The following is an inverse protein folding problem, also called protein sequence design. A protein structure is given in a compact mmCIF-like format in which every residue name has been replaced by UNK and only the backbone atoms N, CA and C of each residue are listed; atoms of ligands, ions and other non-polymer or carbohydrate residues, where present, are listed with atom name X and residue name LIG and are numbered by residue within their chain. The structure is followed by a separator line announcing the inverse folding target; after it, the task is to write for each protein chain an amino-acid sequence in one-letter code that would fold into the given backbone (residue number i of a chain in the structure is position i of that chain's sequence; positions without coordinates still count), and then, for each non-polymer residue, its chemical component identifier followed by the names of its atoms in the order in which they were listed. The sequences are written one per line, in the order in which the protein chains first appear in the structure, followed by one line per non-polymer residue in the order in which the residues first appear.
data_IF_732545884302
#
_entry.id   IF_732545884302
#
_cell.length_a   1.000
_cell.length_b   1.000
_cell.length_c   1.000
_cell.angle_alpha   90.00
_cell.angle_beta   90.00
_cell.angle_gamma   90.00
#
_symmetry.space_group_name_H-M   'P 1'
#
loop_
_entity.id
_entity.type
_entity.pdbx_description
1 polymer ?
#
# COMPACT_ATOMS: atom_id res chain seq x y z
N UNK A 1 -13.79 -7.99 40.16
CA UNK A 1 -14.60 -7.67 39.94
C UNK A 1 -14.62 -9.48 39.83
N UNK A 2 -14.68 -9.78 40.51
CA UNK A 2 -14.64 -11.61 40.48
C UNK A 2 -14.67 -12.00 39.36
N UNK A 3 -13.50 -12.30 39.53
CA UNK A 3 -13.51 -12.23 37.58
C UNK A 3 -13.27 -11.41 37.78
N UNK A 4 -13.09 -10.46 37.57
CA UNK A 4 -13.86 -9.19 37.29
C UNK A 4 -12.75 -8.43 37.12
N UNK A 5 -11.67 -8.33 37.78
CA UNK A 5 -10.32 -7.78 38.39
C UNK A 5 -9.96 -6.93 36.61
N UNK A 6 -10.04 -7.73 35.78
CA UNK A 6 -10.08 -7.08 34.58
C UNK A 6 -10.51 -5.65 34.51
N UNK A 7 -11.97 -5.33 34.65
CA UNK A 7 -11.97 -4.36 34.08
C UNK A 7 -11.80 -3.05 35.05
N UNK A 8 -11.49 -3.44 36.28
CA UNK A 8 -10.43 -2.28 36.93
C UNK A 8 -9.32 -1.96 36.56
N UNK A 9 -8.22 -3.09 35.67
CA UNK A 9 -7.96 -2.50 35.26
C UNK A 9 -7.55 -2.14 33.45
N UNK A 10 -8.45 -1.82 33.35
CA UNK A 10 -8.73 -1.34 32.09
C UNK A 10 -9.01 0.84 32.11
N UNK A 11 -9.79 0.64 33.79
CA UNK A 11 -9.96 2.12 34.48
C UNK A 11 -8.93 3.13 34.39
N UNK A 12 -7.78 2.20 34.86
CA UNK A 12 -6.67 2.96 35.38
C UNK A 12 -5.72 3.27 33.45
N UNK A 13 -6.27 2.44 32.82
CA UNK A 13 -5.92 3.31 31.07
C UNK A 13 -6.26 4.39 30.80
N UNK A 14 -7.22 5.34 31.74
CA UNK A 14 -7.34 6.78 31.14
C UNK A 14 -5.85 7.46 31.07
N UNK A 15 -4.60 6.78 31.89
CA UNK A 15 -3.29 7.59 32.10
C UNK A 15 -2.65 6.41 31.38
N UNK A 16 -3.24 5.63 29.82
CA UNK A 16 -2.06 4.66 29.20
C UNK A 16 -1.57 5.77 28.44
N UNK A 17 0.14 5.27 28.62
CA UNK A 17 1.20 5.87 28.02
C UNK A 17 1.17 5.22 26.44
N UNK A 18 1.24 6.72 25.99
CA UNK A 18 1.21 6.86 24.43
C UNK A 18 2.56 5.41 23.80
N UNK A 19 2.03 4.58 23.56
CA UNK A 19 3.58 4.05 22.20
C UNK A 19 3.85 5.02 21.69
N UNK A 20 5.23 5.01 21.71
CA UNK A 20 6.10 5.84 20.06
C UNK A 20 6.63 5.04 18.86
N UNK A 21 6.21 5.52 18.13
CA UNK A 21 6.19 4.60 17.01
C UNK A 21 8.04 4.43 16.76
N UNK A 22 9.02 5.05 17.49
CA UNK A 22 10.39 4.40 17.67
C UNK A 22 10.29 3.55 18.41
N UNK A 23 9.70 3.11 19.40
CA UNK A 23 9.52 1.89 20.22
C UNK A 23 9.28 0.40 19.34
N UNK A 24 8.49 0.65 18.63
CA UNK A 24 7.78 -0.35 17.59
C UNK A 24 9.23 -0.33 16.23
N UNK A 25 9.66 0.57 15.87
CA UNK A 25 11.00 0.63 14.80
C UNK A 25 12.32 0.39 15.43
N UNK A 26 12.52 0.27 16.79
CA UNK A 26 13.05 0.05 17.19
C UNK A 26 13.58 -1.53 17.78
N UNK A 27 12.50 -1.78 17.58
CA UNK A 27 12.41 -3.53 17.65
C UNK A 27 13.35 -4.49 17.26
N UNK A 28 13.49 -5.62 17.94
CA UNK A 28 14.39 -6.50 17.41
C UNK A 28 13.46 -7.34 16.18
N UNK A 29 12.01 -7.63 16.45
CA UNK A 29 11.10 -7.98 15.74
C UNK A 29 11.10 -7.75 14.52
N UNK A 30 11.07 -6.21 14.30
CA UNK A 30 11.09 -5.36 13.21
C UNK A 30 12.19 -5.31 12.49
N UNK A 31 13.31 -5.09 13.27
CA UNK A 31 14.84 -4.87 12.30
C UNK A 31 15.16 -6.09 11.68
N UNK A 32 15.00 -7.40 12.39
CA UNK A 32 15.21 -8.89 11.86
C UNK A 32 14.20 -9.26 10.55
N UNK A 33 13.13 -8.58 10.66
CA UNK A 33 12.53 -8.75 9.55
C UNK A 33 12.90 -8.86 8.11
N UNK A 34 12.72 -9.70 7.01
CA UNK A 34 13.57 -9.38 6.32
C UNK A 34 13.06 -8.98 4.97
N UNK A 35 11.61 -8.83 4.82
CA UNK A 35 10.89 -8.25 4.40
C UNK A 35 10.52 -6.39 4.14
N UNK A 36 11.10 -6.14 2.71
CA UNK A 36 10.80 -4.20 2.47
C UNK A 36 9.50 -3.80 2.97
N UNK A 37 8.75 -4.75 2.74
CA UNK A 37 7.24 -3.95 3.76
C UNK A 37 6.68 -4.20 5.02
N UNK A 38 7.90 -5.03 5.84
CA UNK A 38 7.38 -4.71 7.08
C UNK A 38 6.82 -3.48 7.62
N UNK A 39 5.89 -3.61 8.05
CA UNK A 39 5.03 -2.27 8.94
C UNK A 39 5.00 -2.47 10.41
N UNK A 40 4.93 -2.02 11.09
CA UNK A 40 4.78 -1.94 12.72
C UNK A 40 3.41 -0.86 12.68
N UNK A 41 3.34 -2.31 13.42
CA UNK A 41 1.44 -1.59 13.99
C UNK A 41 1.09 -1.29 15.23
N UNK A 42 2.06 -1.93 16.08
CA UNK A 42 2.07 -1.04 17.57
C UNK A 42 2.53 -2.27 18.57
N UNK A 43 1.45 -2.41 19.53
CA UNK A 43 1.80 -3.79 20.30
C UNK A 43 0.60 -4.14 20.86
N UNK A 44 0.79 -5.45 21.40
CA UNK A 44 -0.14 -6.39 21.57
C UNK A 44 -0.72 -6.37 23.18
N UNK A 45 -2.09 -6.59 23.41
CA UNK A 45 -2.38 -6.43 25.26
C UNK A 45 -1.11 -6.96 25.79
N UNK A 46 -0.42 -7.63 25.68
CA UNK A 46 0.76 -8.13 26.78
C UNK A 46 2.06 -7.20 26.65
N UNK A 47 1.94 -5.97 25.96
CA UNK A 47 2.79 -5.30 25.28
C UNK A 47 4.11 -5.73 24.41
N UNK A 48 4.30 -6.97 23.67
CA UNK A 48 4.61 -7.07 22.67
C UNK A 48 4.76 -6.42 21.45
N UNK A 49 5.78 -5.80 20.58
CA UNK A 49 5.53 -5.64 19.31
C UNK A 49 5.09 -5.89 18.48
N UNK A 50 4.19 -5.51 17.40
CA UNK A 50 3.22 -6.21 16.47
C UNK A 50 3.90 -5.65 14.93
N UNK A 51 4.43 -6.69 14.58
CA UNK A 51 4.60 -6.36 13.10
C UNK A 51 4.06 -7.05 12.00
N UNK A 52 4.00 -6.70 11.03
CA UNK A 52 3.27 -7.28 9.68
C UNK A 52 3.89 -7.02 8.42
N UNK A 53 3.91 -8.31 7.42
CA UNK A 53 4.17 -7.86 6.21
C UNK A 53 3.15 -8.03 5.05
N UNK A 54 3.16 -6.38 4.53
CA UNK A 54 2.22 -6.01 3.35
C UNK A 54 2.34 -6.96 2.07
N UNK A 55 3.57 -7.24 2.15
CA UNK A 55 3.67 -8.03 0.75
C UNK A 55 2.57 -9.57 0.68
N UNK A 56 3.02 -10.52 2.05
CA UNK A 56 2.01 -11.24 2.49
C UNK A 56 0.22 -11.00 2.22
N UNK A 57 -0.44 -9.57 2.76
CA UNK A 57 -1.58 -9.63 2.55
C UNK A 57 -2.11 -9.83 1.13
N UNK A 58 -1.90 -9.35 0.26
CA UNK A 58 -1.50 -8.22 -0.47
C UNK A 58 -1.80 -7.18 -0.24
N UNK A 59 -3.07 -7.10 -0.02
CA UNK A 59 -3.95 -5.82 -0.20
C UNK A 59 -4.68 -5.14 1.77
N UNK A 60 -4.55 -4.68 2.00
CA UNK A 60 -5.02 -4.35 3.36
C UNK A 60 -5.92 -2.92 3.29
N UNK A 61 -7.33 -3.13 3.64
CA UNK A 61 -8.55 -2.31 4.51
C UNK A 61 -8.49 -1.86 5.76
N UNK A 62 -8.70 -0.77 5.52
CA UNK A 62 -8.05 0.43 6.79
C UNK A 62 -9.61 1.40 7.21
N UNK A 63 -10.20 0.72 8.38
CA UNK A 63 -11.30 1.72 8.58
C UNK A 63 -11.30 2.06 9.77
N UNK A 64 -11.62 3.24 9.82
CA UNK A 64 -12.26 4.20 11.46
C UNK A 64 -12.80 5.62 11.31
N UNK A 65 -13.62 6.00 12.69
CA UNK A 65 -13.90 7.11 12.13
C UNK A 65 -12.83 8.08 12.70
N UNK A 66 -13.42 9.73 12.61
CA UNK A 66 -12.45 10.83 12.77
C UNK A 66 -12.49 10.40 14.24
N UNK A 67 -10.89 10.74 14.50
CA UNK A 67 -10.45 10.81 16.12
C UNK A 67 -10.15 9.49 16.62
N UNK A 68 -10.36 8.37 15.55
CA UNK A 68 -10.28 6.92 15.97
C UNK A 68 -8.55 6.32 16.24
N UNK A 69 -7.78 7.64 15.04
CA UNK A 69 -6.14 6.97 15.14
C UNK A 69 -6.15 6.78 13.87
N UNK A 70 -7.35 6.08 13.17
CA UNK A 70 -6.85 6.04 11.37
C UNK A 70 -5.60 6.68 11.07
N UNK A 71 -5.56 8.05 10.78
CA UNK A 71 -4.93 8.58 9.83
C UNK A 71 -3.42 8.51 10.74
N UNK A 72 -3.45 8.47 11.97
CA UNK A 72 -1.95 8.66 12.78
C UNK A 72 -1.43 6.96 12.26
N UNK A 73 -2.21 5.98 12.39
CA UNK A 73 -2.06 4.57 11.93
C UNK A 73 -1.60 4.35 10.98
N UNK A 74 -2.32 5.42 10.06
CA UNK A 74 -1.58 5.17 8.15
C UNK A 74 -0.31 5.69 7.83
N UNK A 75 -0.05 6.95 8.51
CA UNK A 75 1.09 7.71 9.02
C UNK A 75 2.28 6.47 9.93
N UNK A 76 1.95 5.72 10.62
CA UNK A 76 2.99 4.81 10.97
C UNK A 76 3.10 3.73 9.84
N UNK A 77 2.06 3.10 9.57
CA UNK A 77 2.34 2.10 8.32
C UNK A 77 3.63 2.99 7.26
N UNK A 78 3.31 4.05 6.77
CA UNK A 78 4.19 4.76 5.83
C UNK A 78 5.66 4.99 6.56
N UNK A 79 5.95 5.64 7.49
CA UNK A 79 7.03 5.76 7.76
C UNK A 79 7.41 4.29 8.64
N UNK A 80 6.91 3.75 8.66
CA UNK A 80 7.73 1.48 8.85
C UNK A 80 8.38 1.35 6.98
N UNK A 81 7.54 2.19 6.06
CA UNK A 81 8.12 1.50 5.07
C UNK A 81 9.35 2.33 4.84
N UNK A 82 8.94 3.90 4.95
CA UNK A 82 9.90 4.46 4.38
C UNK A 82 11.23 4.41 5.29
N UNK A 83 11.15 3.98 6.33
CA UNK A 83 12.23 3.27 7.23
C UNK A 83 13.24 2.88 7.19
N UNK A 84 12.81 1.70 6.56
CA UNK A 84 13.08 0.12 5.93
C UNK A 84 13.69 0.40 4.51
N UNK A 85 12.79 0.79 3.83
CA UNK A 85 13.06 0.52 2.35
C UNK A 85 14.05 2.18 1.72
N UNK A 86 14.86 2.12 0.64
CA UNK A 86 15.44 3.29 -0.31
C UNK A 86 14.57 3.55 -0.65
N UNK A 87 14.40 4.58 -2.13
CA UNK A 87 13.32 4.99 -3.01
C UNK A 87 13.43 3.77 -4.25
N UNK A 88 14.91 3.55 -4.18
CA UNK A 88 15.03 2.81 -5.16
C UNK A 88 14.55 1.31 -5.26
N UNK A 89 13.98 0.58 -4.09
CA UNK A 89 13.41 0.03 -3.50
C UNK A 89 12.01 -0.35 -3.09
N UNK A 90 11.57 0.60 -2.71
CA UNK A 90 10.11 1.16 -2.39
C UNK A 90 9.53 2.32 -3.31
N UNK A 91 8.69 2.27 -4.14
CA UNK A 91 7.60 3.31 -4.80
C UNK A 91 6.65 3.61 -4.15
N UNK A 92 5.98 4.76 -4.13
CA UNK A 92 4.60 5.37 -3.40
C UNK A 92 3.76 6.06 -4.50
N UNK A 93 2.27 5.32 -4.70
CA UNK A 93 1.54 6.20 -5.08
C UNK A 93 0.25 6.90 -4.05
N UNK A 94 0.39 8.19 -3.40
CA UNK A 94 -0.57 8.42 -2.68
C UNK A 94 -1.97 9.10 -2.65
N UNK A 95 -2.75 9.27 -2.87
CA UNK A 95 -4.11 9.21 -2.66
C UNK A 95 -4.82 9.33 -2.16
N UNK A 96 -5.39 10.83 -1.61
CA UNK A 96 -5.32 12.06 -0.92
C UNK A 96 -6.33 12.97 -1.41
N UNK A 97 -7.81 12.41 -1.42
CA UNK A 97 -8.92 12.85 -2.10
C UNK A 97 -9.48 14.60 -1.59
N UNK A 98 -9.32 14.08 -0.19
CA UNK A 98 -9.62 15.48 0.74
C UNK A 98 -8.83 16.69 1.04
N UNK A 99 -7.05 16.21 0.59
CA UNK A 99 -6.21 17.50 1.01
C UNK A 99 -5.50 16.88 2.34
N UNK A 100 -6.40 16.30 3.11
CA UNK A 100 -6.03 16.47 4.65
C UNK A 100 -4.73 15.46 5.18
N UNK A 101 -3.94 14.82 4.75
CA UNK A 101 -3.18 13.75 5.30
C UNK A 101 -2.02 13.32 4.59
N UNK A 102 -1.88 13.51 3.39
CA UNK A 102 -0.93 12.79 2.67
C UNK A 102 0.17 14.77 2.23
N UNK A 103 -0.46 15.41 2.14
CA UNK A 103 0.33 16.68 1.55
C UNK A 103 1.89 16.85 1.98
N UNK A 104 2.03 16.29 3.08
CA UNK A 104 3.32 16.62 4.18
C UNK A 104 4.54 15.47 3.65
N UNK A 105 3.95 14.75 2.58
CA UNK A 105 4.70 13.84 1.74
C UNK A 105 5.27 14.31 0.32
N UNK A 106 4.57 15.48 0.11
CA UNK A 106 4.64 15.57 -0.96
C UNK A 106 6.63 15.67 -1.76
N UNK A 107 7.14 15.24 -2.78
CA UNK A 107 8.11 15.59 -2.90
C UNK A 107 8.99 14.90 -2.20
N UNK A 108 8.70 13.31 -1.68
CA UNK A 108 9.70 12.84 -0.98
C UNK A 108 10.27 11.81 -2.19
N UNK A 109 11.53 11.48 -2.32
CA UNK A 109 11.85 10.78 -3.65
C UNK A 109 11.31 9.40 -4.11
N UNK A 110 10.39 8.86 -3.14
CA UNK A 110 9.57 7.52 -2.92
C UNK A 110 8.81 7.80 -4.38
N UNK A 111 7.89 8.62 -3.90
CA UNK A 111 6.87 9.22 -4.99
C UNK A 111 7.04 8.82 -6.66
N UNK A 112 6.09 8.34 -7.25
CA UNK A 112 6.05 7.97 -8.75
C UNK A 112 4.82 9.07 -9.11
N UNK A 113 4.59 9.77 -8.34
CA UNK A 113 3.50 11.21 -8.96
C UNK A 113 3.71 11.95 -7.77
N UNK A 114 2.90 13.45 -7.81
CA UNK A 114 3.05 14.47 -6.58
C UNK A 114 1.40 13.35 -6.28
N UNK A 115 1.13 13.83 -5.19
CA UNK A 115 0.03 13.62 -4.24
C UNK A 115 -1.41 13.72 -5.07
N UNK A 116 -1.98 13.09 -4.93
CA UNK A 116 -3.02 12.22 -6.09
C UNK A 116 -3.92 12.99 -5.28
N UNK A 117 -4.88 14.41 -5.56
CA UNK A 117 -6.17 15.01 -4.61
C UNK A 117 -7.37 14.50 -6.01
N UNK A 118 -6.89 14.66 -6.94
CA UNK A 118 -8.10 14.59 -7.91
C UNK A 118 -9.22 13.23 -8.10
N UNK A 119 -10.31 13.01 -7.61
CA UNK A 119 -10.89 11.64 -7.45
C UNK A 119 -10.60 10.70 -8.95
N UNK A 120 -10.84 11.51 -10.00
CA UNK A 120 -10.52 11.52 -11.43
C UNK A 120 -8.96 11.05 -12.09
N UNK A 121 -8.11 11.73 -11.33
CA UNK A 121 -6.64 10.80 -11.71
C UNK A 121 -6.31 10.03 -10.68
N UNK A 122 -7.24 9.67 -9.91
CA UNK A 122 -7.02 8.90 -8.77
C UNK A 122 -7.43 7.15 -9.74
N UNK A 123 -8.54 7.23 -10.24
CA UNK A 123 -8.59 6.09 -11.34
C UNK A 123 -8.23 6.06 -12.23
N UNK A 124 -7.05 7.10 -12.84
CA UNK A 124 -6.05 6.99 -13.78
C UNK A 124 -4.76 6.13 -13.15
N UNK A 125 -4.51 6.96 -12.36
CA UNK A 125 -3.57 6.08 -11.21
C UNK A 125 -3.75 4.79 -11.09
N UNK A 126 -4.85 4.40 -10.77
CA UNK A 126 -5.11 2.82 -10.22
C UNK A 126 -5.38 1.70 -11.55
N UNK A 127 -5.46 2.54 -13.08
CA UNK A 127 -4.99 2.04 -14.28
C UNK A 127 -4.39 1.88 -14.73
N UNK A 128 -3.43 2.79 -14.04
CA UNK A 128 -2.10 2.77 -14.45
C UNK A 128 -1.18 1.40 -13.96
N UNK A 129 -1.74 1.36 -12.53
CA UNK A 129 -1.18 0.87 -11.79
C UNK A 129 -1.17 -0.66 -12.40
N UNK A 130 -2.43 -1.32 -12.72
CA UNK A 130 -2.87 -2.69 -13.45
C UNK A 130 -2.11 -2.84 -14.28
N UNK A 131 -1.74 -1.68 -15.14
CA UNK A 131 -0.79 -1.65 -16.49
C UNK A 131 0.67 -1.90 -16.64
N UNK A 132 1.31 -1.76 -15.21
CA UNK A 132 1.88 -2.03 -14.94
C UNK A 132 2.38 -3.19 -14.36
N UNK A 133 1.75 -3.90 -13.17
CA UNK A 133 1.42 -5.21 -12.93
C UNK A 133 1.52 -6.20 -14.45
N UNK A 134 0.81 -5.73 -15.11
CA UNK A 134 0.41 -6.69 -16.33
C UNK A 134 2.06 -6.69 -17.51
N UNK A 135 2.46 -5.58 -17.20
CA UNK A 135 4.24 -5.01 -17.76
C UNK A 135 5.54 -6.04 -16.85
N UNK A 136 5.22 -6.01 -15.58
CA UNK A 136 6.03 -6.83 -15.29
C UNK A 136 5.75 -8.16 -15.43
N UNK A 137 4.66 -8.55 -15.25
CA UNK A 137 4.03 -10.18 -15.65
C UNK A 137 4.74 -10.24 -17.03
N UNK A 138 4.87 -9.53 -18.14
CA UNK A 138 5.44 -9.96 -18.92
C UNK A 138 6.85 -10.20 -19.09
N UNK A 139 7.68 -8.84 -18.36
CA UNK A 139 8.76 -8.87 -17.73
C UNK A 139 9.74 -10.34 -16.80
N UNK A 140 8.95 -10.82 -15.83
CA UNK A 140 8.94 -11.97 -15.06
C UNK A 140 8.45 -12.99 -16.08
N UNK A 141 7.57 -13.37 -16.86
CA UNK A 141 7.20 -14.81 -18.29
C UNK A 141 8.75 -14.83 -18.69
N UNK A 142 9.14 -13.59 -19.54
CA UNK A 142 10.14 -13.96 -20.70
C UNK A 142 11.31 -14.16 -19.92
N UNK A 143 11.70 -13.72 -18.37
CA UNK A 143 12.95 -14.79 -17.93
C UNK A 143 12.48 -15.71 -17.32
N UNK A 144 11.36 -16.35 -17.26
CA UNK A 144 11.03 -17.90 -16.48
C UNK A 144 11.48 -17.52 -15.22
N UNK A 145 10.72 -16.48 -14.57
CA UNK A 145 10.53 -16.13 -12.95
C UNK A 145 9.41 -16.08 -12.60
N UNK A 146 9.16 -16.38 -11.19
CA UNK A 146 7.80 -16.25 -11.05
C UNK A 146 7.39 -15.15 -9.74
N UNK A 147 8.17 -14.32 -9.59
CA UNK A 147 7.93 -13.57 -8.96
C UNK A 147 8.42 -11.95 -8.99
N UNK A 148 8.38 -10.93 -7.92
CA UNK A 148 9.60 -9.79 -7.89
C UNK A 148 10.98 -10.10 -7.55
N UNK A 149 10.99 -10.83 -6.39
CA UNK A 149 11.98 -11.09 -5.93
C UNK A 149 13.14 -12.03 -6.57
N UNK A 150 12.48 -13.00 -7.14
CA UNK A 150 13.33 -14.33 -8.33
C UNK A 150 13.92 -13.21 -9.85
N UNK A 151 13.00 -12.23 -9.82
CA UNK A 151 13.56 -11.41 -10.94
C UNK A 151 14.56 -10.46 -10.87
N UNK A 152 14.24 -9.33 -9.45
CA UNK A 152 15.22 -8.70 -9.23
C UNK A 152 16.68 -9.63 -8.49
N UNK A 153 16.92 -10.82 -8.16
CA UNK A 153 17.70 -11.62 -7.68
C UNK A 153 18.51 -11.59 -9.51
N UNK A 154 18.11 -12.06 -9.95
CA UNK A 154 18.66 -12.71 -11.28
C UNK A 154 19.42 -10.85 -12.11
N UNK A 155 18.68 -10.34 -11.87
CA UNK A 155 19.03 -8.54 -12.54
C UNK A 155 20.10 -8.58 -11.63
N UNK A 156 19.77 -8.61 -9.91
CA UNK A 156 21.74 -8.58 -9.53
C UNK A 156 22.93 -9.07 -10.19
N UNK A 157 22.52 -10.28 -10.18
CA UNK A 157 23.14 -11.17 -10.54
C UNK A 157 23.95 -10.50 -12.11
N UNK A 158 23.21 -10.63 -13.08
CA UNK A 158 23.75 -9.93 -14.44
C UNK A 158 24.69 -8.68 -14.31
N UNK A 159 23.73 -7.77 -13.43
CA UNK A 159 24.28 -6.78 -13.26
C UNK A 159 25.88 -7.12 -12.60
N UNK A 160 26.09 -7.78 -11.63
CA UNK A 160 27.54 -8.09 -11.23
C UNK A 160 28.21 -8.98 -12.15
N UNK A 161 28.32 -9.43 -12.86
CA UNK A 161 28.50 -9.91 -14.38
C UNK A 161 28.68 -9.16 -15.17
N UNK A 162 28.04 -7.86 -15.51
CA UNK A 162 28.04 -7.00 -16.72
C UNK A 162 27.55 -7.45 -17.91
N UNK A 163 26.87 -8.43 -17.36
CA UNK A 163 25.37 -8.75 -19.01
C UNK A 163 24.17 -7.88 -18.91
N UNK A 164 23.83 -7.86 -20.29
CA UNK A 164 23.38 -6.91 -20.79
C UNK A 164 22.08 -7.72 -21.08
N UNK A 165 20.60 -7.48 -21.06
CA UNK A 165 19.39 -7.85 -21.33
C UNK A 165 19.09 -7.74 -22.95
N UNK A 166 18.57 -8.41 -23.43
CA UNK A 166 17.93 -7.91 -24.86
C UNK A 166 16.67 -8.19 -25.22
N UNK A 167 15.91 -7.05 -25.77
CA UNK A 167 14.47 -6.96 -26.04
C UNK A 167 14.39 -6.88 -27.93
N UNK A 168 13.33 -7.52 -28.18
CA UNK A 168 13.12 -7.40 -29.90
C UNK A 168 11.91 -6.18 -29.76
N UNK A 169 12.41 -4.97 -30.83
CA UNK A 169 11.52 -4.00 -30.72
C UNK A 169 11.03 -3.69 -32.20
N UNK A 170 10.08 -3.59 -32.65
CA UNK A 170 9.35 -3.20 -34.06
C UNK A 170 9.60 -2.16 -34.20
N UNK A 171 10.45 -1.78 -35.60
CA UNK A 171 10.82 -1.16 -36.08
C UNK A 171 10.30 -0.12 -37.26
N UNK A 172 9.37 -1.09 -37.85
CA UNK A 172 8.86 -0.64 -39.09
C UNK A 172 8.28 -2.05 -39.92
N UNK A 173 7.85 -1.93 -40.75
CA UNK A 173 7.16 -2.83 -41.82
C UNK A 173 8.10 -2.66 -43.45
N UNK A 174 8.55 -4.35 -43.72
CA UNK A 174 8.71 -4.29 -44.88
C UNK A 174 8.03 -3.60 -46.28
N UNK A 175 8.57 -2.98 -46.93
CA UNK A 175 8.07 -2.17 -48.41
C UNK A 175 7.67 -3.27 -49.05
N UNK A 176 8.09 -4.11 -49.28
CA UNK A 176 8.26 -5.13 -50.19
C UNK A 176 6.86 -5.82 -50.03
N UNK A 177 6.94 -6.56 -48.46
CA UNK A 177 6.41 -7.76 -47.92
C UNK A 177 4.65 -7.21 -47.12
N UNK A 178 5.04 -5.82 -46.32
CA UNK A 178 4.45 -5.33 -45.37
C UNK A 178 4.55 -6.32 -44.39
N UNK A 179 5.17 -7.24 -44.35
CA UNK A 179 5.69 -7.96 -42.73
C UNK A 179 6.33 -6.90 -41.86
N UNK A 180 5.72 -6.88 -40.16
CA UNK A 180 6.67 -6.57 -39.38
C UNK A 180 8.33 -6.66 -39.40
N UNK A 181 9.00 -5.47 -39.27
CA UNK A 181 10.44 -5.79 -38.95
C UNK A 181 10.91 -5.55 -37.76
N UNK A 182 11.82 -6.17 -37.26
CA UNK A 182 11.97 -6.46 -36.04
C UNK A 182 13.23 -5.86 -35.31
N UNK A 183 13.57 -5.66 -34.66
CA UNK A 183 15.13 -5.30 -34.01
C UNK A 183 15.47 -5.84 -32.91
N UNK A 184 16.39 -6.54 -32.75
CA UNK A 184 16.94 -6.37 -30.99
C UNK A 184 17.96 -5.75 -30.16
N UNK A 185 17.40 -4.81 -29.52
CA UNK A 185 18.24 -4.40 -28.35
C UNK A 185 18.81 -4.30 -27.06
N UNK A 186 20.29 -3.84 -26.87
CA UNK A 186 20.27 -4.43 -25.82
C UNK A 186 20.31 -3.23 -24.21
N UNK A 187 19.88 -3.61 -23.43
CA UNK A 187 19.38 -3.14 -22.50
C UNK A 187 20.53 -3.59 -21.16
N UNK A 188 20.88 -1.96 -20.34
CA UNK A 188 21.43 -2.75 -18.91
C UNK A 188 20.34 -3.58 -17.78
N UNK A 189 20.11 -4.29 -17.46
CA UNK A 189 18.85 -5.22 -16.38
C UNK A 189 19.11 -3.62 -15.50
N UNK A 190 17.86 -3.69 -14.86
CA UNK A 190 17.40 -2.89 -13.58
C UNK A 190 16.47 -3.51 -12.99
N UNK A 191 16.47 -3.35 -11.64
CA UNK A 191 15.66 -3.84 -10.50
C UNK A 191 14.60 -3.08 -10.82
N UNK A 192 13.20 -4.19 -10.43
CA UNK A 192 11.86 -3.59 -10.21
C UNK A 192 11.48 -2.81 -8.80
N UNK A 193 11.15 -1.61 -8.42
CA UNK A 193 10.72 -1.68 -7.29
C UNK A 193 9.36 -2.18 -6.71
N UNK A 194 8.85 -2.30 -5.59
CA UNK A 194 7.82 -2.44 -4.68
C UNK A 194 7.56 -1.25 -4.89
N UNK A 195 5.84 -1.16 -5.18
CA UNK A 195 4.82 0.08 -5.17
C UNK A 195 3.86 -0.48 -4.82
N UNK A 196 3.54 0.75 -3.63
CA UNK A 196 2.65 0.82 -2.73
C UNK A 196 1.54 1.92 -2.68
N UNK A 197 0.34 1.36 -3.09
CA UNK A 197 -0.50 2.62 -3.33
C UNK A 197 -1.56 2.56 -2.11
N UNK A 198 -1.35 4.14 -1.76
CA UNK A 198 -2.36 4.27 -0.22
C UNK A 198 -3.12 5.00 -0.73
N UNK A 199 -5.07 4.65 -0.09
CA UNK A 199 -5.88 5.92 -0.80
C UNK A 199 -6.26 5.85 0.66
N UNK A 200 -6.51 7.07 1.07
CA UNK A 200 -6.65 7.91 2.60
C UNK A 200 -8.20 8.10 2.76
N UNK A 201 -9.04 8.07 1.82
CA UNK A 201 -10.71 8.20 1.75
C UNK A 201 -11.49 7.29 0.16
N UNK A 202 -11.24 5.80 0.34
CA UNK A 202 -11.75 5.13 -0.63
C UNK A 202 -13.34 5.23 -0.92
N UNK A 203 -13.94 6.02 -0.47
CA UNK A 203 -15.57 6.40 -0.47
C UNK A 203 -15.55 7.57 -1.75
N UNK A 204 -14.89 8.33 -1.30
CA UNK A 204 -14.87 9.48 -2.53
C UNK A 204 -14.35 8.75 -4.20
N UNK A 205 -13.91 7.99 -4.07
CA UNK A 205 -13.37 6.94 -5.08
C UNK A 205 -14.58 6.57 -5.54
N UNK A 206 -15.00 5.69 -4.82
CA UNK A 206 -16.07 4.71 -5.16
C UNK A 206 -17.28 5.27 -5.43
N UNK A 207 -17.75 6.74 -4.67
CA UNK A 207 -18.53 7.72 -5.29
C UNK A 207 -18.87 8.06 -6.92
N UNK A 208 -17.38 8.17 -7.44
CA UNK A 208 -17.25 8.81 -8.50
C UNK A 208 -17.54 7.93 -9.50
N UNK A 209 -16.53 6.79 -9.65
CA UNK A 209 -16.29 5.33 -10.50
C UNK A 209 -15.96 4.32 -9.71
N UNK A 210 -16.84 4.00 -8.72
CA UNK A 210 -17.23 2.22 -8.39
C UNK A 210 -16.97 1.44 -8.76
N UNK A 211 -17.69 0.95 -9.88
CA UNK A 211 -17.13 0.16 -10.74
C UNK A 211 -16.01 0.13 -11.51
N UNK A 212 -15.03 0.64 -12.01
CA UNK A 212 -14.13 0.93 -12.53
C UNK A 212 -12.82 0.83 -11.38
N UNK A 213 -13.73 1.34 -10.24
CA UNK A 213 -12.29 0.88 -9.20
C UNK A 213 -12.65 -0.24 -8.64
N UNK A 214 -13.76 -1.23 -8.72
CA UNK A 214 -13.75 -2.23 -8.30
C UNK A 214 -12.76 -3.32 -9.14
N UNK A 215 -13.38 -3.06 -10.54
CA UNK A 215 -12.47 -3.92 -11.83
C UNK A 215 -11.09 -3.85 -11.70
N UNK A 216 -10.65 -2.81 -11.05
CA UNK A 216 -9.19 -2.25 -11.18
C UNK A 216 -8.56 -3.40 -9.55
N UNK A 217 -9.49 -2.74 -8.64
CA UNK A 217 -8.96 -3.92 -7.40
C UNK A 217 -9.10 -5.49 -7.82
N UNK A 218 -9.96 -5.96 -8.22
CA UNK A 218 -10.33 -7.12 -8.81
C UNK A 218 -9.06 -7.82 -9.93
N UNK A 219 -8.93 -6.98 -10.67
CA UNK A 219 -7.60 -7.48 -11.60
C UNK A 219 -6.08 -7.30 -10.89
N UNK A 220 -6.02 -6.54 -9.76
CA UNK A 220 -4.63 -5.86 -9.09
C UNK A 220 -4.88 -7.40 -8.20
N UNK A 221 -5.52 -7.76 -7.44
CA UNK A 221 -5.90 -9.08 -6.62
C UNK A 221 -5.03 -10.78 -7.37
N UNK A 222 -4.88 -10.82 -8.27
CA UNK A 222 -4.83 -11.78 -9.41
C UNK A 222 -3.32 -11.84 -9.79
N UNK A 223 -2.77 -10.65 -9.24
CA UNK A 223 -1.48 -10.91 -9.40
C UNK A 223 -0.37 -9.85 -8.43
N UNK A 224 -0.74 -9.47 -7.58
CA UNK A 224 -0.52 -8.37 -6.95
C UNK A 224 0.94 -8.64 -6.09
N UNK A 225 0.58 -10.11 -5.67
CA UNK A 225 1.87 -10.39 -4.62
C UNK A 225 3.33 -10.84 -5.21
N UNK A 226 3.11 -11.73 -7.04
CA UNK A 226 3.70 -11.91 -7.70
C UNK A 226 4.43 -10.66 -8.09
N UNK A 227 4.23 -9.87 -8.63
CA UNK A 227 4.21 -8.61 -9.12
C UNK A 227 5.20 -7.40 -7.92
N UNK A 228 4.44 -7.43 -6.66
CA UNK A 228 5.45 -5.92 -5.96
C UNK A 228 4.53 -5.62 -5.90
N UNK A 229 3.23 -5.28 -6.03
CA UNK A 229 2.35 -4.04 -5.92
C UNK A 229 1.47 -4.29 -5.23
N UNK A 230 0.99 -3.65 -4.23
CA UNK A 230 0.24 -3.63 -2.84
C UNK A 230 -0.69 -1.98 -2.36
N UNK A 231 -1.28 -2.40 -2.00
CA UNK A 231 -3.06 -1.61 -1.96
C UNK A 231 -3.33 -0.84 -0.29
N UNK A 232 -2.86 0.07 0.07
CA UNK A 232 -3.55 0.30 1.65
C UNK A 232 -4.60 1.06 1.09
N UNK A 233 -5.89 0.89 1.56
CA UNK A 233 -7.13 1.48 1.10
C UNK A 233 -8.07 1.70 2.64
N UNK A 234 -8.07 2.96 2.97
CA UNK A 234 -8.98 3.20 3.84
C UNK A 234 -9.86 4.04 3.38
N UNK A 235 -10.88 4.16 4.76
CA UNK A 235 -12.05 5.09 4.73
C UNK A 235 -12.32 4.82 6.19
N UNK A 236 -13.21 6.42 5.99
CA UNK A 236 -13.99 6.65 7.59
C UNK A 236 -15.34 6.13 7.18
N UNK A 237 -15.84 6.06 6.24
CA UNK A 237 -17.09 5.65 5.88
C UNK A 237 -17.42 3.62 5.52
N UNK A 238 -17.93 3.08 7.08
CA UNK A 238 -18.05 1.85 6.55
C UNK A 238 -18.82 1.37 6.39
N UNK A 239 -19.54 1.98 5.31
CA UNK A 239 -21.18 1.52 4.77
C UNK A 239 -20.45 0.07 3.50
N UNK A 240 -21.68 -0.63 3.35
CA UNK A 240 -21.94 -1.34 2.14
C UNK A 240 -21.69 -1.03 0.43
N UNK A 241 -22.23 0.62 0.43
CA UNK A 241 -21.78 0.98 -0.36
C UNK A 241 -20.37 1.57 -0.79
N UNK A 242 -19.56 1.58 0.18
CA UNK A 242 -18.01 1.36 0.28
C UNK A 242 -17.32 0.37 0.50
N UNK A 243 -17.59 -0.18 0.91
CA UNK A 243 -16.89 -1.56 1.73
C UNK A 243 -18.05 -2.63 1.04
N UNK A 244 -17.66 -2.90 -0.45
CA UNK A 244 -18.95 -3.72 -1.43
C UNK A 244 -18.15 -5.26 -1.18
N UNK A 245 -18.94 -6.01 -1.62
CA UNK A 245 -19.23 -7.36 -1.67
C UNK A 245 -17.30 -7.92 -2.77
N UNK A 246 -17.30 -7.22 -3.80
CA UNK A 246 -16.15 -6.99 -4.42
C UNK A 246 -14.77 -6.49 -3.46
N UNK A 247 -14.56 -5.70 -2.49
CA UNK A 247 -13.74 -4.65 -2.01
C UNK A 247 -13.44 -6.32 -0.75
N UNK A 248 -14.45 -6.18 -0.48
CA UNK A 248 -14.26 -7.66 0.52
C UNK A 248 -13.74 -8.78 0.13
N UNK A 249 -14.14 -9.19 -0.72
CA UNK A 249 -13.05 -10.54 -1.73
C UNK A 249 -11.82 -10.12 -1.89
N UNK A 250 -11.68 -9.35 -2.06
CA UNK A 250 -10.26 -8.71 -2.67
C UNK A 250 -9.13 -8.12 -1.43
N UNK A 251 -9.60 -7.68 -0.40
CA UNK A 251 -9.09 -7.34 1.12
C UNK A 251 -9.35 -8.28 1.95
N UNK A 252 -8.99 -9.59 2.59
CA UNK A 252 -8.84 -10.97 2.91
C UNK A 252 -8.27 -9.92 4.77
N UNK A 253 -7.10 -9.40 4.13
CA UNK A 253 -6.64 -8.32 5.61
C UNK A 253 -7.50 -6.86 5.93
N UNK A 254 -7.72 -6.98 7.12
CA UNK A 254 -8.47 -5.67 7.21
C UNK A 254 -7.96 -5.18 8.87
N UNK A 255 -8.12 -3.99 9.09
CA UNK A 255 -7.72 -3.18 10.14
C UNK A 255 -8.90 -2.23 10.69
N UNK A 256 -9.24 -2.56 11.81
CA UNK A 256 -10.41 -1.09 12.46
C UNK A 256 -10.33 -0.65 13.59
N UNK A 257 -9.68 0.62 13.23
CA UNK A 257 -9.92 1.50 14.22
C UNK A 257 -11.13 1.77 15.01
N UNK A 258 -11.58 2.35 15.76
CA UNK A 258 -12.80 2.40 16.81
C UNK A 258 -13.79 3.32 15.51
N UNK A 259 -15.20 2.33 15.67
CA UNK A 259 -16.22 2.94 14.65
C UNK A 259 -17.30 3.02 15.80
N UNK A 260 -18.72 3.62 15.26
CA UNK A 260 -19.90 4.38 16.05
C UNK A 260 -20.85 3.19 16.34
N UNK A 261 -20.46 2.37 15.52
CA UNK A 261 -21.83 1.14 15.49
C UNK A 261 -21.47 -0.56 15.37
N UNK A 262 -22.23 -1.12 15.91
CA UNK A 262 -21.88 -2.43 16.15
C UNK A 262 -22.25 -3.16 14.20
N UNK A 263 -22.89 -2.72 13.39
CA UNK A 263 -23.13 -2.62 12.13
C UNK A 263 -21.99 -2.39 11.35
N UNK A 264 -21.60 -1.10 11.45
CA UNK A 264 -19.93 -0.45 10.77
C UNK A 264 -18.78 -1.95 10.95
N UNK A 265 -18.83 -1.80 12.52
CA UNK A 265 -17.93 -3.06 12.44
C UNK A 265 -17.76 -4.30 11.42
N UNK A 266 -19.83 -4.91 11.36
CA UNK A 266 -19.57 -6.19 10.63
C UNK A 266 -19.40 -6.05 9.98
N UNK A 267 -19.83 -4.61 8.99
CA UNK A 267 -19.25 -4.60 7.68
C UNK A 267 -17.50 -4.79 7.16
N UNK A 268 -17.05 -4.27 8.31
CA UNK A 268 -15.25 -4.46 7.80
C UNK A 268 -14.78 -5.45 8.52
N UNK A 269 -15.53 -6.26 9.64
CA UNK A 269 -14.70 -7.75 10.40
C UNK A 269 -15.64 -8.72 10.22
N UNK A 270 -16.71 -8.16 9.56
CA UNK A 270 -17.85 -9.49 10.33
C UNK A 270 -18.46 -10.31 11.12
N UNK A 271 -17.68 -9.25 12.14
CA UNK A 271 -18.15 -9.23 13.74
C UNK A 271 -18.25 -8.18 14.27
N UNK A 272 -18.61 -7.85 15.80
CA UNK A 272 -18.92 -6.92 16.89
C UNK A 272 -17.77 -6.71 17.20
N UNK A 273 -17.27 -5.65 17.67
CA UNK A 273 -16.25 -5.18 18.50
C UNK A 273 -15.37 -4.23 18.08
N UNK A 274 -15.26 -3.38 17.09
CA UNK A 274 -14.82 -2.55 16.72
C UNK A 274 -15.28 -1.13 17.59
N UNK A 275 -16.86 -0.99 17.89
CA UNK A 275 -17.59 -0.22 18.29
C UNK A 275 -17.16 0.35 19.72
N UNK A 276 -16.25 -0.97 20.32
CA UNK A 276 -15.92 -0.96 21.91
C UNK A 276 -14.83 -0.38 22.04
N UNK A 277 -13.87 0.06 20.57
CA UNK A 277 -12.49 0.35 20.50
C UNK A 277 -12.28 1.55 21.25
N UNK A 278 -11.17 1.66 22.11
CA UNK A 278 -11.23 2.81 23.14
C UNK A 278 -10.52 4.16 22.18
N UNK A 279 -10.27 4.52 21.02
CA UNK A 279 -9.92 5.38 19.72
C UNK A 279 -8.08 5.73 20.17
N UNK A 280 -8.21 6.86 19.71
CA UNK A 280 -6.40 6.95 19.75
C UNK A 280 -5.24 5.97 19.51
N UNK A 281 -5.26 4.88 18.43
CA UNK A 281 -5.06 4.15 17.91
C UNK A 281 -4.88 2.32 18.41
N UNK A 282 -6.47 2.57 19.20
CA UNK A 282 -6.71 1.17 19.26
C UNK A 282 -7.58 0.09 18.36
N UNK A 283 -7.22 -0.86 17.93
CA UNK A 283 -7.38 -1.24 16.81
C UNK A 283 -8.01 -2.81 16.75
N UNK A 284 -8.57 -3.34 15.94
CA UNK A 284 -8.90 -4.75 15.68
C UNK A 284 -8.08 -5.18 14.11
N UNK A 285 -7.38 -5.88 14.45
CA UNK A 285 -6.32 -6.74 13.37
C UNK A 285 -6.81 -7.71 12.66
N UNK A 286 -7.42 -7.87 11.65
CA UNK A 286 -7.89 -9.06 10.93
C UNK A 286 -6.73 -9.50 10.01
N UNK A 287 -6.31 -10.80 9.69
CA UNK A 287 -4.50 -11.13 9.46
C UNK A 287 -5.58 -12.62 8.45
N UNK A 288 -5.73 -12.33 6.98
CA UNK A 288 -5.76 -12.99 5.97
C UNK A 288 -7.44 -13.43 6.20
N UNK A 289 -8.49 -13.23 6.52
CA UNK A 289 -9.68 -13.00 6.64
C UNK A 289 -9.63 -14.57 7.65
N UNK A 290 -8.75 -14.41 9.05
CA UNK A 290 -8.40 -15.29 9.79
C UNK A 290 -9.25 -14.77 11.01
N UNK A 291 -8.28 -14.91 12.10
CA UNK A 291 -8.57 -14.25 13.58
C UNK A 291 -8.58 -12.92 14.13
N UNK A 292 -9.34 -12.12 14.62
CA UNK A 292 -9.30 -10.58 15.27
C UNK A 292 -8.79 -10.42 15.94
N UNK A 293 -7.37 -9.81 16.24
CA UNK A 293 -6.13 -9.15 17.51
C UNK A 293 -6.37 -8.16 17.77
N UNK A 294 -6.33 -7.73 18.58
CA UNK A 294 -6.42 -6.23 19.27
C UNK A 294 -5.19 -5.88 19.56
N UNK A 295 -4.62 -4.40 18.85
CA UNK A 295 -3.14 -3.83 18.86
C UNK A 295 -3.73 -2.59 18.96
N UNK A 296 -2.46 -1.94 19.78
CA UNK A 296 -2.61 -0.76 20.34
C UNK A 296 -1.43 0.23 19.50
N UNK A 297 -2.00 0.79 18.91
CA UNK A 297 -1.05 1.70 17.43
C UNK A 297 -0.01 2.70 18.18
N UNK A 298 0.78 3.05 17.79
CA UNK A 298 1.82 3.84 18.33
C UNK A 298 1.35 5.33 18.08
N UNK A 299 1.48 6.21 18.84
CA UNK A 299 1.12 8.01 18.33
C UNK A 299 2.91 8.36 17.38
N UNK A 300 2.33 8.74 16.53
CA UNK A 300 3.06 9.78 15.75
C UNK A 300 2.30 10.91 15.40
N UNK A 301 3.21 12.21 16.08
CA UNK A 301 3.12 13.51 15.80
C UNK A 301 3.61 13.69 14.35
N UNK A 302 2.62 15.17 13.32
CA UNK A 302 2.48 15.73 12.70
C UNK A 302 4.02 16.09 12.19
N UNK A 303 4.90 16.55 13.50
CA UNK A 303 5.78 16.99 13.34
C UNK A 303 7.32 15.75 13.17
N UNK A 304 7.17 14.49 13.79
CA UNK A 304 7.46 13.70 13.53
C UNK A 304 7.55 13.01 12.01
N UNK A 305 6.28 13.22 11.41
CA UNK A 305 6.80 12.66 10.39
C UNK A 305 7.10 14.30 9.12
N UNK A 306 6.92 15.37 9.50
CA UNK A 306 7.64 16.07 9.17
C UNK A 306 9.12 16.37 9.14
N UNK A 307 9.79 15.31 9.96
CA UNK A 307 10.94 15.61 10.23
C UNK A 307 12.14 14.38 9.10
N UNK A 308 10.67 13.16 9.60
CA UNK A 308 11.41 12.46 8.51
C UNK A 308 11.32 12.76 6.73
N UNK A 309 10.30 13.46 6.56
CA UNK A 309 9.81 13.95 4.88
C UNK A 309 11.31 14.82 4.88
N UNK A 310 11.25 15.46 5.44
CA UNK A 310 12.32 16.47 5.56
C UNK A 310 13.61 15.72 5.40
N UNK A 311 13.90 14.88 6.19
CA UNK A 311 15.19 14.09 5.78
C UNK A 311 15.48 13.84 4.56
N UNK A 312 14.28 12.88 4.52
CA UNK A 312 14.25 12.33 3.24
C UNK A 312 14.34 12.47 1.73
N UNK A 313 13.98 14.11 1.87
CA UNK A 313 14.09 14.70 0.82
C UNK A 313 15.54 15.45 0.38
N UNK A 314 16.41 15.33 1.54
CA UNK A 314 17.85 15.29 1.67
C UNK A 314 18.53 14.66 0.19
N UNK A 315 17.78 13.10 -0.18
CA UNK A 315 18.24 12.09 -1.11
C UNK A 315 17.75 12.82 -2.32
N UNK A 316 16.88 13.68 -2.73
CA UNK A 316 16.79 14.17 -3.86
C UNK A 316 15.35 13.76 -4.16
N UNK A 317 15.29 15.06 -5.36
CA UNK A 317 13.96 14.79 -6.10
C UNK A 317 13.69 13.34 -6.48
N UNK A 318 11.96 14.02 -6.53
CA UNK A 318 11.26 12.58 -7.02
C UNK A 318 11.29 12.63 -8.43
N UNK A 319 11.35 11.26 -9.29
CA UNK A 319 11.32 10.72 -10.54
C UNK A 319 10.07 10.43 -10.95
N UNK A 320 9.14 11.38 -11.31
CA UNK A 320 7.61 11.28 -11.09
C UNK A 320 7.68 10.78 -12.78
N UNK A 321 6.89 10.05 -12.83
CA UNK A 321 6.46 8.92 -14.14
C UNK A 321 4.91 9.75 -14.55
N UNK A 322 5.06 10.37 -15.88
CA UNK A 322 3.69 11.30 -16.13
C UNK A 322 3.12 10.17 -16.37
N UNK A 323 2.63 9.03 -16.86
CA UNK A 323 1.70 8.39 -17.47
C UNK A 323 0.88 7.47 -15.85
N UNK A 324 1.25 8.39 -14.86
CA UNK A 324 0.26 7.97 -13.72
C UNK A 324 -0.57 9.03 -13.64
N UNK A 325 -0.64 10.12 -13.92
CA UNK A 325 -1.43 10.85 -13.86
C UNK A 325 -2.28 11.43 -15.34
N UNK A 326 -1.72 10.82 -15.86
CA UNK A 326 -1.99 11.60 -17.75
C UNK A 326 -3.01 10.25 -18.20
N UNK A 327 -2.43 9.35 -18.41
CA UNK A 327 -2.71 7.50 -18.47
C UNK A 327 -1.98 7.90 -20.31
N UNK A 328 -2.65 6.81 -21.00
CA UNK A 328 -1.80 5.97 -21.84
C UNK A 328 -2.05 7.74 -22.78
N UNK A 329 -0.82 8.00 -24.04
CA UNK A 329 -0.96 8.66 -24.76
C UNK A 329 -1.63 7.98 -25.98
N UNK A 330 -2.26 9.47 -27.02
CA UNK A 330 -3.66 9.21 -27.50
C UNK A 330 -2.79 8.36 -28.55
N UNK A 331 -1.93 7.92 -28.89
CA UNK A 331 -1.62 6.62 -30.13
C UNK A 331 -1.85 5.03 -29.69
N UNK A 332 -2.17 5.78 -28.22
CA UNK A 332 -2.50 3.83 -27.45
C UNK A 332 -3.98 3.15 -27.15
N UNK A 333 -5.10 4.23 -27.22
CA UNK A 333 -6.41 3.83 -27.36
C UNK A 333 -6.99 3.41 -27.86
N UNK A 334 -6.12 1.97 -29.07
CA UNK A 334 -6.80 1.48 -30.42
C UNK A 334 -6.83 -0.32 -29.66
N UNK A 335 -6.83 -0.37 -29.00
CA UNK A 335 -6.07 -1.70 -28.57
C UNK A 335 -6.92 -2.73 -27.26
N UNK A 336 -8.21 -1.69 -26.65
CA UNK A 336 -8.61 -2.36 -25.63
C UNK A 336 -10.12 -2.00 -26.60
N UNK A 337 -10.81 -3.62 -26.95
CA UNK A 337 -12.05 -3.59 -26.81
C UNK A 337 -12.12 -5.06 -26.06
#
# INVERSE_FOLDING_TARGET
IPGKNYMALELPNAKRQSIKLSEILGSQVYNEAKSMLTMGLGKDIVGNPVVVDLAKMPHVLVAGTTGSGKSVGINAMLLSLLFKASPDEVKLILIDPKMLEFQTYDGIPHLLSPVVTDPKKAVVALKWTVGEMEERYRKMSKMGVRNIDGYNSRVKDAQAKGEMFSRTVQTGFDEGTGEPLFETEKFKPETLPYIVVVVDEMADLMMVAGKEIEACIQRLAQMARASGIHIIMATQRPSVDVITGTIKANFPTRISFQVTSKVDSRTILGEMGAEQLLGMGDMLYMAGGGKVTRVHGPFCSDEEVEDVVNHLKTFGPPDYLSGVLEGPSEGTESDID
#
